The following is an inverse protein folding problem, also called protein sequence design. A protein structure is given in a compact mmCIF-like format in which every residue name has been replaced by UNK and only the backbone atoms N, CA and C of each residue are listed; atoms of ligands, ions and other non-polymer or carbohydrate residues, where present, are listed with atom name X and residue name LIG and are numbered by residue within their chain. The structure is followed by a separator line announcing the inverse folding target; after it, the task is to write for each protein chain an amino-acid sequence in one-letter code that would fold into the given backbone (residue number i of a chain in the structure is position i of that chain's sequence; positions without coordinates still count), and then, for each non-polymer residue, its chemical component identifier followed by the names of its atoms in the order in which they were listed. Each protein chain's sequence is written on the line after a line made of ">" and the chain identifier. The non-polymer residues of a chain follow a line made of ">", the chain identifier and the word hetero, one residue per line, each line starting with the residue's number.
data_IF_901088582491
#
_entry.id   IF_901088582491
#
_cell.length_a   1.000
_cell.length_b   1.000
_cell.length_c   1.000
_cell.angle_alpha   90.00
_cell.angle_beta   90.00
_cell.angle_gamma   90.00
#
_symmetry.space_group_name_H-M   'P 1'
#
loop_
_entity.id
_entity.type
_entity.pdbx_description
1 polymer ?
#
# COMPACT_ATOMS: atom_id res chain seq x y z
N UNK A 1 -19.74 -35.94 17.19
CA UNK A 1 -19.39 -36.80 16.29
C UNK A 1 -19.28 -35.47 15.54
N UNK A 2 -18.26 -34.52 15.21
CA UNK A 2 -18.22 -33.15 14.22
C UNK A 2 -17.72 -33.45 13.00
N UNK A 3 -17.92 -33.27 11.97
CA UNK A 3 -17.74 -33.33 10.88
C UNK A 3 -16.33 -32.04 10.79
N UNK A 4 -15.31 -32.28 10.57
CA UNK A 4 -14.25 -31.02 10.22
C UNK A 4 -14.72 -30.79 8.95
N UNK A 5 -15.19 -29.98 8.59
CA UNK A 5 -15.07 -28.73 7.05
C UNK A 5 -14.40 -28.26 6.97
N UNK A 6 -12.94 -28.30 7.20
CA UNK A 6 -11.78 -26.98 6.77
C UNK A 6 -10.28 -28.06 6.32
N UNK A 7 -10.65 -28.38 5.08
CA UNK A 7 -9.60 -29.12 4.11
C UNK A 7 -10.27 -29.40 2.65
N UNK A 8 -11.14 -28.16 1.92
CA UNK A 8 -11.15 -28.21 0.78
C UNK A 8 -10.00 -28.87 0.21
N UNK A 9 -9.14 -30.05 -0.33
CA UNK A 9 -7.72 -29.80 -0.05
C UNK A 9 -7.93 -29.96 -1.98
N UNK A 10 -7.52 -29.29 -2.92
CA UNK A 10 -7.70 -28.48 -4.30
C UNK A 10 -7.18 -29.83 -5.07
N UNK A 11 -8.07 -30.49 -5.61
CA UNK A 11 -7.64 -31.32 -6.71
C UNK A 11 -6.88 -31.42 -7.30
N UNK A 12 -5.63 -32.27 -7.41
CA UNK A 12 -4.44 -32.57 -7.78
C UNK A 12 -4.25 -31.97 -9.10
N UNK A 13 -5.04 -31.84 -9.76
CA UNK A 13 -5.01 -31.68 -11.36
C UNK A 13 -4.99 -29.91 -11.63
N UNK A 14 -5.98 -29.58 -10.87
CA UNK A 14 -5.43 -28.15 -10.32
C UNK A 14 -4.22 -27.58 -9.79
N UNK A 15 -3.62 -27.91 -9.03
CA UNK A 15 -2.15 -27.91 -8.83
C UNK A 15 -1.09 -28.18 -9.74
N UNK A 16 -1.13 -28.67 -11.04
CA UNK A 16 -0.37 -29.24 -11.68
C UNK A 16 -0.61 -28.05 -12.73
N UNK A 17 -2.13 -27.55 -12.98
CA UNK A 17 -2.32 -26.34 -13.66
C UNK A 17 -1.86 -25.03 -13.38
N UNK A 18 -1.79 -24.78 -12.01
CA UNK A 18 -0.97 -23.86 -11.61
C UNK A 18 0.22 -23.54 -11.58
N UNK A 19 1.14 -24.87 -11.82
CA UNK A 19 2.46 -24.92 -11.90
C UNK A 19 2.81 -24.80 -13.04
N UNK A 20 2.45 -24.99 -14.20
CA UNK A 20 2.50 -24.92 -15.62
C UNK A 20 2.09 -23.44 -15.99
N UNK A 21 1.24 -22.70 -15.21
CA UNK A 21 1.23 -21.53 -15.73
C UNK A 21 1.74 -20.50 -15.09
N UNK A 22 2.76 -20.98 -14.09
CA UNK A 22 3.20 -20.03 -13.65
C UNK A 22 5.06 -20.22 -13.86
N UNK A 23 5.08 -21.38 -14.53
CA UNK A 23 6.29 -21.62 -15.51
C UNK A 23 6.58 -21.06 -16.89
N UNK A 24 5.25 -20.64 -17.50
CA UNK A 24 5.38 -20.50 -18.62
C UNK A 24 5.28 -18.62 -18.10
N UNK A 25 4.63 -18.33 -17.57
CA UNK A 25 4.59 -16.80 -16.76
C UNK A 25 6.18 -16.48 -16.54
N UNK A 26 7.25 -16.82 -16.05
CA UNK A 26 8.27 -17.36 -15.63
C UNK A 26 9.17 -16.84 -16.61
N UNK A 27 9.37 -17.36 -17.16
CA UNK A 27 9.82 -17.78 -19.15
C UNK A 27 9.29 -16.61 -19.90
N UNK A 28 8.09 -15.79 -19.71
CA UNK A 28 7.72 -14.34 -20.15
C UNK A 28 8.24 -13.17 -19.85
N UNK A 29 8.77 -12.98 -18.83
CA UNK A 29 9.18 -11.86 -17.88
C UNK A 29 11.13 -11.32 -17.92
N UNK A 30 11.03 -10.66 -18.09
CA UNK A 30 12.57 -9.60 -17.91
C UNK A 30 13.13 -10.37 -16.96
N UNK A 31 14.08 -10.77 -16.75
CA UNK A 31 15.24 -11.55 -15.96
C UNK A 31 14.88 -10.79 -14.53
N UNK A 32 15.08 -9.59 -14.37
CA UNK A 32 14.99 -8.62 -13.37
C UNK A 32 14.33 -9.01 -12.30
N UNK A 33 12.57 -9.54 -12.72
CA UNK A 33 11.51 -9.89 -12.06
C UNK A 33 11.88 -10.76 -11.43
N UNK A 34 12.72 -11.98 -12.06
CA UNK A 34 12.74 -13.24 -11.33
C UNK A 34 12.43 -13.33 -9.85
N UNK A 35 13.47 -12.52 -9.04
CA UNK A 35 13.58 -12.88 -7.48
C UNK A 35 12.33 -12.71 -6.66
N UNK A 36 11.67 -11.47 -6.87
CA UNK A 36 10.46 -11.56 -6.61
C UNK A 36 9.22 -11.99 -6.92
N UNK A 37 9.09 -12.75 -8.30
CA UNK A 37 7.93 -13.78 -8.73
C UNK A 37 8.36 -15.27 -8.16
N UNK A 38 9.66 -15.79 -7.79
CA UNK A 38 9.85 -17.21 -7.39
C UNK A 38 9.53 -17.33 -6.01
N UNK A 39 9.13 -16.00 -4.85
CA UNK A 39 8.68 -16.00 -4.08
C UNK A 39 7.01 -16.32 -4.26
N UNK A 40 6.52 -16.40 -5.19
CA UNK A 40 5.16 -16.41 -5.29
C UNK A 40 4.63 -17.93 -5.36
N UNK A 41 3.70 -18.40 -4.77
CA UNK A 41 3.46 -19.57 -3.99
C UNK A 41 2.21 -20.65 -5.48
N UNK A 42 2.03 -19.61 -6.62
CA UNK A 42 0.87 -19.76 -7.55
C UNK A 42 0.81 -19.13 -8.53
N UNK A 43 0.64 -19.40 -10.08
CA UNK A 43 0.31 -18.66 -10.84
C UNK A 43 -0.52 -17.28 -10.85
N UNK A 44 -1.81 -17.74 -10.03
CA UNK A 44 -2.86 -16.36 -9.79
C UNK A 44 -1.76 -15.21 -9.13
N UNK A 45 -0.93 -15.63 -7.90
CA UNK A 45 -0.43 -14.75 -7.55
C UNK A 45 1.08 -14.37 -7.96
N UNK A 46 1.20 -14.72 -9.02
CA UNK A 46 2.34 -14.12 -9.76
C UNK A 46 1.80 -13.29 -10.89
N UNK A 47 0.79 -13.50 -11.64
CA UNK A 47 -0.28 -12.68 -12.52
C UNK A 47 -0.95 -11.84 -11.78
N UNK A 48 -1.68 -11.67 -10.47
CA UNK A 48 -1.86 -10.42 -9.57
C UNK A 48 -0.41 -9.63 -9.54
N UNK A 49 0.71 -9.77 -9.21
CA UNK A 49 1.94 -9.53 -8.94
C UNK A 49 2.09 -8.32 -10.44
N UNK A 50 2.18 -8.90 -11.29
CA UNK A 50 2.62 -8.57 -12.60
C UNK A 50 1.59 -7.49 -13.08
N UNK A 51 -0.03 -7.74 -12.77
CA UNK A 51 -0.75 -6.27 -13.14
C UNK A 51 -0.49 -5.47 -12.11
N UNK A 52 -0.08 -5.77 -11.01
CA UNK A 52 0.25 -4.79 -10.13
C UNK A 52 1.48 -3.86 -10.64
N UNK A 53 2.18 -4.34 -11.21
CA UNK A 53 3.02 -3.62 -11.90
C UNK A 53 2.70 -2.86 -12.72
N UNK A 54 1.74 -2.93 -13.41
CA UNK A 54 1.07 -2.34 -14.68
C UNK A 54 -0.18 -1.05 -14.17
N UNK A 55 -0.91 -1.11 -12.74
CA UNK A 55 -2.16 -0.99 -12.65
C UNK A 55 -1.97 -0.21 -11.18
N UNK A 56 -0.58 -0.07 -10.65
CA UNK A 56 -0.63 0.59 -9.46
C UNK A 56 -0.63 1.48 -8.69
N UNK A 57 -1.24 1.96 -7.72
CA UNK A 57 -1.61 3.21 -6.72
C UNK A 57 -0.72 3.70 -6.54
N UNK A 58 0.41 4.60 -7.23
CA UNK A 58 1.56 5.03 -6.71
C UNK A 58 1.19 6.35 -5.49
N UNK A 59 2.01 5.77 -4.59
CA UNK A 59 1.45 7.22 -3.03
C UNK A 59 2.50 8.26 -3.68
N UNK A 60 3.57 8.04 -4.64
CA UNK A 60 4.66 9.47 -4.98
C UNK A 60 3.53 10.20 -5.66
N UNK A 61 2.79 9.51 -6.64
CA UNK A 61 1.60 9.95 -7.73
C UNK A 61 0.59 11.13 -6.87
N UNK A 62 0.06 10.15 -5.65
CA UNK A 62 -0.64 10.91 -5.25
C UNK A 62 -0.56 12.02 -4.19
N UNK A 63 0.88 12.36 -3.59
CA UNK A 63 1.47 13.52 -3.14
C UNK A 63 1.72 14.62 -4.22
N UNK A 64 2.39 14.05 -5.02
CA UNK A 64 2.54 15.23 -6.16
C UNK A 64 1.51 15.98 -6.54
N UNK A 65 0.17 15.12 -6.74
CA UNK A 65 -0.89 15.64 -7.36
C UNK A 65 -1.19 16.47 -6.27
N UNK A 66 -1.56 16.23 -4.72
CA UNK A 66 -1.85 16.66 -3.79
C UNK A 66 -1.22 18.52 -3.40
N UNK A 67 -0.04 18.53 -3.57
CA UNK A 67 1.17 19.55 -3.44
C UNK A 67 0.90 20.17 -4.15
N UNK A 68 0.75 19.80 -5.75
CA UNK A 68 0.21 20.61 -6.56
C UNK A 68 -1.38 21.94 -6.38
N UNK A 69 -2.00 20.46 -6.10
CA UNK A 69 -3.29 21.14 -5.71
C UNK A 69 -3.58 22.41 -4.70
N UNK A 70 -2.94 22.36 -3.52
CA UNK A 70 -2.63 22.57 -2.17
C UNK A 70 -2.26 23.92 -2.72
N UNK A 71 -1.04 24.65 -3.91
CA UNK A 71 -0.31 25.37 -4.08
C UNK A 71 -1.06 26.16 -5.01
N UNK A 72 -2.11 25.55 -6.04
CA UNK A 72 -3.09 26.27 -6.97
C UNK A 72 -3.89 27.80 -6.27
N UNK A 73 -3.49 28.55 -6.64
CA UNK A 73 -4.39 29.64 -6.68
C UNK A 73 -4.85 30.27 -7.46
N UNK A 74 -6.39 30.55 -7.01
CA UNK A 74 -6.77 31.37 -8.80
C UNK A 74 -6.47 32.87 -8.28
N UNK A 75 -6.01 33.50 -9.33
CA UNK A 75 -5.58 34.98 -9.40
C UNK A 75 -6.57 35.31 -10.44
N UNK A 76 -7.33 36.07 -10.80
CA UNK A 76 -8.66 36.16 -10.86
C UNK A 76 -8.08 37.37 -12.21
N UNK A 77 -6.94 38.44 -11.97
CA UNK A 77 -6.30 39.40 -13.35
C UNK A 77 -5.69 38.42 -14.43
N UNK A 78 -5.04 37.24 -14.11
CA UNK A 78 -4.40 36.30 -14.75
C UNK A 78 -4.98 35.55 -15.41
N UNK A 79 -5.90 34.64 -15.17
CA UNK A 79 -6.41 33.17 -14.74
C UNK A 79 -8.16 33.14 -15.34
N UNK A 80 -8.24 32.57 -16.10
CA UNK A 80 -9.70 32.11 -16.87
C UNK A 80 -10.33 31.27 -15.58
N UNK A 81 -11.32 31.45 -15.03
CA UNK A 81 -12.06 30.54 -13.91
C UNK A 81 -12.17 29.54 -14.50
N UNK A 82 -12.84 28.97 -16.02
CA UNK A 82 -13.05 27.91 -16.48
C UNK A 82 -11.63 26.96 -16.23
N UNK A 83 -10.47 27.55 -16.86
CA UNK A 83 -9.67 26.91 -16.78
C UNK A 83 -8.94 26.78 -15.87
N UNK A 84 -9.40 27.34 -14.61
CA UNK A 84 -8.94 27.30 -12.91
C UNK A 84 -9.78 25.80 -12.37
N UNK A 85 -10.85 25.87 -12.75
CA UNK A 85 -12.26 24.77 -12.47
C UNK A 85 -11.71 23.28 -13.06
N UNK A 86 -11.70 23.90 -14.34
CA UNK A 86 -11.56 22.21 -15.34
C UNK A 86 -10.32 21.41 -15.01
N UNK A 87 -9.18 22.75 -14.40
CA UNK A 87 -7.54 22.44 -14.20
C UNK A 87 -7.75 21.22 -12.65
N UNK A 88 -8.52 22.02 -11.64
CA UNK A 88 -8.86 21.39 -10.14
C UNK A 88 -9.86 19.92 -10.31
N UNK A 89 -10.58 19.69 -11.30
CA UNK A 89 -11.36 18.58 -11.58
C UNK A 89 -10.31 17.84 -12.19
N UNK A 90 -9.63 18.07 -13.38
CA UNK A 90 -8.91 17.32 -13.70
C UNK A 90 -7.50 16.28 -13.42
N UNK A 91 -7.33 17.31 -12.09
CA UNK A 91 -6.28 16.88 -10.78
C UNK A 91 -7.11 15.65 -9.93
N UNK A 92 -8.46 15.88 -9.59
CA UNK A 92 -9.33 15.13 -9.05
C UNK A 92 -9.16 13.94 -9.92
N UNK A 93 -9.40 13.99 -11.31
CA UNK A 93 -9.54 12.75 -12.36
C UNK A 93 -8.59 11.81 -12.34
N UNK A 94 -7.60 12.79 -12.14
CA UNK A 94 -6.12 12.12 -11.92
C UNK A 94 -5.95 11.32 -10.70
N UNK A 95 -6.34 11.69 -9.52
CA UNK A 95 -6.45 10.93 -8.18
C UNK A 95 -7.46 9.49 -8.53
N UNK A 96 -8.39 9.97 -9.10
CA UNK A 96 -9.22 8.66 -9.11
C UNK A 96 -8.69 7.57 -9.57
N UNK A 97 -8.39 8.31 -11.28
CA UNK A 97 -7.57 7.10 -12.26
C UNK A 97 -6.05 6.33 -11.62
N UNK A 98 -5.65 6.93 -10.72
CA UNK A 98 -4.39 6.36 -9.89
C UNK A 98 -5.07 5.26 -8.82
N UNK A 99 -6.38 5.66 -8.26
CA UNK A 99 -6.92 4.27 -7.43
C UNK A 99 -6.75 5.52 -5.96
N UNK A 100 -6.54 6.40 -5.89
CA UNK A 100 -6.60 7.51 -4.54
C UNK A 100 -8.03 6.77 -3.85
N UNK A 101 -8.05 6.16 -2.70
CA UNK A 101 -9.26 5.98 -1.78
C UNK A 101 -9.81 7.30 -0.93
N UNK A 102 -10.76 7.64 -1.58
CA UNK A 102 -11.62 8.97 -0.30
C UNK A 102 -12.19 8.01 0.87
N UNK A 103 -10.94 8.45 1.72
CA UNK A 103 -11.27 7.95 2.92
C UNK A 103 -10.66 8.79 4.17
N UNK A 104 -11.52 9.10 5.38
CA UNK A 104 -10.94 9.84 6.31
C UNK A 104 -9.40 9.15 6.67
N UNK A 105 -8.83 7.75 6.69
CA UNK A 105 -7.58 7.64 6.59
C UNK A 105 -6.65 7.80 5.65
N UNK A 106 -7.27 7.43 4.04
CA UNK A 106 -6.27 7.95 2.85
C UNK A 106 -5.71 8.86 3.09
N UNK A 107 -6.83 10.32 3.73
CA UNK A 107 -6.61 12.08 3.70
C UNK A 107 -5.70 12.11 4.84
N UNK A 108 -6.32 11.86 5.97
CA UNK A 108 -4.84 11.45 7.01
C UNK A 108 -3.77 11.08 6.78
N UNK A 109 -3.85 10.12 6.19
CA UNK A 109 -2.04 9.78 5.55
C UNK A 109 -1.39 10.40 4.81
N UNK A 110 -2.24 11.34 3.63
CA UNK A 110 -1.76 11.87 2.92
C UNK A 110 -1.28 13.52 3.46
N UNK A 111 -2.10 14.36 4.31
CA UNK A 111 -1.59 15.23 5.19
C UNK A 111 -0.60 15.38 6.28
N UNK A 112 -0.11 13.84 6.90
CA UNK A 112 0.88 13.69 7.21
C UNK A 112 1.73 13.45 6.17
N UNK A 113 2.44 13.10 5.41
CA UNK A 113 3.32 13.31 4.54
C UNK A 113 3.42 14.58 3.51
N UNK A 114 2.16 15.52 3.45
CA UNK A 114 2.83 16.92 3.23
C UNK A 114 3.54 17.44 3.73
N UNK A 115 3.01 17.64 4.94
CA UNK A 115 3.53 18.63 6.12
C UNK A 115 4.90 18.26 6.40
N UNK A 116 6.00 17.04 5.93
CA UNK A 116 7.39 16.50 6.00
C UNK A 116 8.01 17.31 4.82
N UNK A 117 8.94 18.45 5.57
CA UNK A 117 10.47 18.77 4.78
C UNK A 117 10.93 17.97 4.26
N UNK A 118 10.75 17.75 2.48
CA UNK A 118 11.45 17.37 1.06
C UNK A 118 12.83 18.19 1.00
N UNK A 119 13.33 18.96 1.51
CA UNK A 119 14.28 19.92 1.28
C UNK A 119 14.97 20.21 2.74
N UNK A 120 16.44 20.35 2.95
CA UNK A 120 17.18 20.45 4.11
C UNK A 120 17.90 19.40 4.86
N UNK A 121 18.32 19.82 6.18
CA UNK A 121 19.12 19.09 6.78
C UNK A 121 18.20 17.33 7.45
N UNK A 122 17.26 17.66 6.95
CA UNK A 122 16.08 16.75 7.88
C UNK A 122 15.48 16.21 6.78
N UNK A 123 15.63 15.44 5.32
CA UNK A 123 14.51 14.99 4.26
C UNK A 123 14.23 14.14 4.64
N UNK A 124 13.04 14.17 4.36
CA UNK A 124 11.52 12.89 4.18
C UNK A 124 11.13 12.18 2.83
N UNK A 125 12.41 12.51 1.97
CA UNK A 125 12.06 12.27 0.19
C UNK A 125 11.99 10.64 0.31
N UNK A 126 11.66 9.61 1.30
CA UNK A 126 12.08 8.03 1.14
C UNK A 126 10.51 7.76 1.44
N UNK A 127 9.65 8.31 2.10
CA UNK A 127 8.74 8.07 3.04
C UNK A 127 7.26 7.45 1.76
N UNK A 128 7.17 7.68 0.59
CA UNK A 128 6.35 7.44 -0.40
C UNK A 128 6.84 6.38 -1.03
N UNK A 129 8.06 6.27 -0.97
CA UNK A 129 8.86 5.06 -1.67
C UNK A 129 8.34 3.96 -1.08
N UNK A 130 8.80 3.84 0.10
CA UNK A 130 8.74 2.99 1.14
C UNK A 130 7.05 2.70 1.46
N UNK A 131 6.15 3.58 1.26
CA UNK A 131 4.76 3.07 1.40
C UNK A 131 4.05 2.80 -0.32
N UNK A 132 5.13 3.03 -1.09
CA UNK A 132 4.87 2.41 -2.85
C UNK A 132 5.35 1.12 -2.18
N UNK A 133 6.63 0.29 -2.03
CA UNK A 133 7.00 -0.87 -1.24
C UNK A 133 5.89 -1.48 -0.32
N UNK A 134 5.28 -1.03 0.00
CA UNK A 134 4.25 -1.51 1.17
C UNK A 134 3.15 -2.29 0.57
N UNK A 135 2.75 -0.91 -0.53
CA UNK A 135 1.43 -1.53 -1.39
C UNK A 135 1.61 -2.58 -2.26
N UNK A 136 3.19 -2.43 -2.65
CA UNK A 136 3.79 -3.90 -3.78
C UNK A 136 3.39 -4.99 -3.42
N UNK A 137 3.88 -5.27 -2.19
CA UNK A 137 3.53 -6.45 -1.33
C UNK A 137 2.61 -6.84 -0.44
N UNK A 138 1.78 -5.98 -0.53
CA UNK A 138 0.07 -5.93 0.34
C UNK A 138 -0.71 -6.74 -0.77
N UNK A 139 -1.42 -7.46 0.00
CA UNK A 139 -2.96 -7.86 -0.76
C UNK A 139 -3.84 -6.87 -0.82
N UNK A 140 -3.39 -5.42 0.05
CA UNK A 140 -4.52 -4.31 0.42
C UNK A 140 -4.31 -3.28 -0.65
N UNK A 141 -5.13 -2.98 -1.26
CA UNK A 141 -4.58 -1.26 -1.68
C UNK A 141 -4.92 -0.24 -1.47
N UNK A 142 -4.79 -0.15 0.19
CA UNK A 142 -4.54 1.33 0.47
C UNK A 142 -3.61 1.28 1.84
N UNK A 143 -3.31 2.52 1.58
CA UNK A 143 -2.17 2.70 3.05
C UNK A 143 -2.88 3.40 4.43
N UNK A 144 -2.83 2.72 4.82
CA UNK A 144 -3.25 3.52 6.32
C UNK A 144 -2.80 4.30 6.81
N UNK A 145 -3.52 5.33 7.98
CA UNK A 145 -2.70 6.55 8.17
C UNK A 145 -1.60 5.55 9.62
N UNK A 146 -1.66 4.76 10.25
CA UNK A 146 -1.11 4.32 11.10
C UNK A 146 0.47 3.84 10.46
N UNK A 147 0.59 3.28 9.29
CA UNK A 147 1.38 2.48 8.12
C UNK A 147 2.63 3.92 7.54
N UNK A 148 1.71 5.11 7.45
CA UNK A 148 2.47 6.61 7.19
C UNK A 148 3.08 6.40 8.62
N UNK A 149 2.42 6.76 9.70
CA UNK A 149 2.93 7.25 10.75
C UNK A 149 4.20 6.65 11.39
N UNK A 150 4.08 4.90 11.16
CA UNK A 150 4.61 4.76 11.50
C UNK A 150 6.46 4.33 10.26
N UNK A 151 6.30 4.40 9.14
CA UNK A 151 7.51 5.37 8.03
C UNK A 151 7.56 6.11 8.84
N UNK A 152 7.00 7.22 9.14
CA UNK A 152 7.49 8.65 9.10
C UNK A 152 8.60 8.85 10.70
N UNK A 153 7.82 7.75 11.74
CA UNK A 153 8.56 7.45 12.76
C UNK A 153 9.95 6.80 12.91
N UNK A 154 10.34 5.71 11.96
CA UNK A 154 10.90 4.79 11.73
C UNK A 154 12.04 5.74 10.83
N UNK A 155 11.70 6.70 9.95
CA UNK A 155 12.65 7.89 9.29
C UNK A 155 13.12 8.63 9.90
N UNK A 156 12.59 9.45 10.73
CA UNK A 156 12.40 10.24 12.08
C UNK A 156 13.93 9.88 12.70
N UNK A 157 14.12 8.43 13.59
CA UNK A 157 14.47 8.17 13.94
C UNK A 157 15.88 7.33 13.59
N UNK A 158 15.87 7.05 12.46
CA UNK A 158 17.26 6.54 11.23
C UNK A 158 17.99 7.95 11.13
N UNK A 159 17.12 9.45 10.91
CA UNK A 159 18.11 10.79 11.15
C UNK A 159 18.32 10.87 12.22
N UNK A 160 18.31 10.88 13.65
CA UNK A 160 18.93 10.78 14.90
C UNK A 160 20.08 10.10 15.21
N UNK A 161 20.20 9.15 14.72
CA UNK A 161 21.44 8.24 14.80
C UNK A 161 22.02 8.08 13.51
N UNK A 162 23.59 8.59 13.87
CA UNK A 162 24.43 8.92 13.17
C UNK A 162 25.43 7.93 12.39
N UNK A 163 24.98 6.15 13.48
CA UNK A 163 25.95 5.38 12.64
C UNK A 163 25.62 4.14 11.31
N UNK A 164 24.27 4.54 11.24
CA UNK A 164 23.42 3.89 10.45
C UNK A 164 23.75 3.44 9.07
N UNK A 165 25.12 3.33 8.30
CA UNK A 165 25.43 2.72 7.36
C UNK A 165 24.62 1.49 6.03
N UNK A 166 23.50 1.52 6.80
CA UNK A 166 22.30 0.72 6.08
C UNK A 166 21.22 0.90 6.79
N UNK A 167 20.59 1.51 5.73
CA UNK A 167 18.80 1.51 5.97
C UNK A 167 18.17 0.34 6.26
N UNK A 168 17.05 0.52 7.41
CA UNK A 168 16.49 -0.53 7.88
C UNK A 168 15.90 -1.49 6.41
N UNK A 169 15.85 -2.79 6.00
CA UNK A 169 14.96 -3.47 5.15
C UNK A 169 14.03 -2.88 5.52
N UNK A 170 12.86 -3.10 4.57
CA UNK A 170 11.45 -3.44 4.60
C UNK A 170 11.01 -4.64 5.53
N UNK A 171 11.82 -5.43 5.59
CA UNK A 171 11.35 -6.50 6.89
C UNK A 171 12.31 -5.66 8.51
N UNK A 172 12.64 -4.94 8.31
CA UNK A 172 13.02 -4.71 9.51
C UNK A 172 11.98 -3.41 10.58
N UNK A 173 10.97 -2.41 8.99
CA UNK A 173 9.53 -2.39 9.33
C UNK A 173 9.11 -3.32 9.25
N UNK A 174 8.82 -3.59 10.50
CA UNK A 174 7.19 -4.71 10.82
C UNK A 174 6.08 -3.23 10.63
N UNK A 175 5.66 -3.10 9.56
CA UNK A 175 4.70 -2.57 9.30
C UNK A 175 3.28 -3.51 9.45
N UNK A 176 3.40 -4.22 10.50
CA UNK A 176 1.77 -5.05 10.78
C UNK A 176 2.20 -6.46 10.59
N UNK A 177 2.84 -6.64 10.97
CA UNK A 177 3.01 -8.50 11.06
C UNK A 177 3.31 -9.03 13.00
N UNK A 178 2.31 -8.50 13.90
CA UNK A 178 2.14 -8.30 14.97
C UNK A 178 0.38 -8.99 14.67
N UNK A 179 0.41 -10.28 14.96
CA UNK A 179 -0.90 -10.97 15.36
C UNK A 179 -2.33 -10.88 14.35
N UNK A 180 -2.37 -11.75 13.53
CA UNK A 180 -3.31 -12.70 13.19
C UNK A 180 -3.44 -14.11 12.88
N UNK A 181 -2.90 -14.45 14.51
CA UNK A 181 -3.27 -15.81 15.17
C UNK A 181 -2.96 -15.46 16.59
N UNK A 182 -4.67 -14.94 17.24
CA UNK A 182 -5.52 -15.74 18.31
C UNK A 182 -6.84 -15.74 18.37
N UNK A 183 -7.37 -16.89 18.26
CA UNK A 183 -8.49 -17.52 18.28
C UNK A 183 -8.85 -16.83 19.75
N UNK A 184 -10.38 -16.76 20.31
CA UNK A 184 -11.06 -16.72 21.70
C UNK A 184 -11.12 -14.98 21.55
N UNK A 185 -12.12 -14.98 22.28
CA UNK A 185 -13.77 -15.20 22.32
C UNK A 185 -14.81 -14.51 22.51
N UNK A 186 -15.91 -14.83 21.95
CA UNK A 186 -17.33 -13.87 21.56
C UNK A 186 -18.41 -14.39 23.59
N UNK A 187 -17.89 -12.89 24.52
CA UNK A 187 -18.96 -13.29 25.15
C UNK A 187 -20.08 -13.84 24.94
N UNK A 188 -20.29 -15.11 25.42
CA UNK A 188 -21.73 -15.58 25.08
C UNK A 188 -23.06 -14.84 26.51
N UNK A 189 -23.92 -13.68 25.28
CA UNK A 189 -25.11 -13.85 26.51
C UNK A 189 -25.98 -14.91 26.80
N UNK A 190 -25.69 -14.55 27.92
CA UNK A 190 -26.93 -15.43 28.38
C UNK A 190 -26.47 -15.16 30.38
N UNK A 191 -27.81 -14.54 30.94
CA UNK A 191 -27.71 -14.99 32.31
C UNK A 191 -29.32 -14.27 32.25
N UNK A 192 -30.36 -14.87 31.52
CA UNK A 192 -31.67 -14.58 32.55
C UNK A 192 -32.19 -15.78 33.56
N UNK A 193 -32.07 -15.71 34.54
CA UNK A 193 -33.33 -15.76 35.64
C UNK A 193 -32.96 -15.84 37.06
N UNK A 194 -34.11 -15.27 37.55
CA UNK A 194 -34.16 -15.78 39.18
C UNK A 194 -33.15 -15.17 40.33
N UNK A 195 -34.01 -14.75 40.96
CA UNK A 195 -34.73 -14.60 42.23
C UNK A 195 -35.58 -13.15 42.10
#
# INVERSE_FOLDING_TARGET
>A
MIKNYLATERPAEEEQYDEVMRSMIMCSIDELFIPQIERSWSAKVTFEYIVSMFHFPSRTTHVSVWQEMSNMKFDPPSDSLNEYLSTVQAKIDKLDRTGFEWTKDSFLSMQMQLGLPTSGDFMFGNISTILDACLRHSQETKILARETEAAIRAKYHWMGNADASTMPNLATLQLGNMNRQQPYCIPAHQDCHTY
#
